data_IF_064066917674
#
_entry.id   IF_064066917674
#
_cell.length_a   1.000
_cell.length_b   1.000
_cell.length_c   1.000
_cell.angle_alpha   90.00
_cell.angle_beta   90.00
_cell.angle_gamma   90.00
#
_symmetry.space_group_name_H-M   'P 1'
#
loop_
_entity.id
_entity.type
_entity.pdbx_description
1 polymer ?
#
# COMPACT_ATOMS: atom_id res chain seq x y z
N UNK A 1 39.64 -20.15 -2.66
CA UNK A 1 38.68 -19.73 -3.75
C UNK A 1 37.70 -19.69 -3.53
N UNK A 2 37.36 -21.79 -2.75
CA UNK A 2 35.95 -22.28 -2.92
C UNK A 2 35.38 -21.39 -1.45
N UNK A 3 35.89 -22.05 -0.42
CA UNK A 3 35.11 -21.05 0.58
C UNK A 3 34.49 -19.84 0.58
N UNK A 4 35.59 -18.69 -0.03
CA UNK A 4 34.77 -17.27 -0.70
C UNK A 4 33.61 -17.56 -1.48
N UNK A 5 34.07 -18.43 -2.67
CA UNK A 5 32.62 -18.61 -2.96
C UNK A 5 31.53 -19.03 -2.60
N UNK A 6 31.65 -20.12 -1.88
CA UNK A 6 30.53 -20.50 -0.41
C UNK A 6 30.35 -19.37 0.12
N UNK A 7 30.65 -18.38 0.79
CA UNK A 7 30.09 -17.34 1.44
C UNK A 7 29.48 -16.61 1.22
N UNK A 8 29.93 -16.31 -0.41
CA UNK A 8 29.24 -15.18 -1.70
C UNK A 8 27.66 -15.54 -1.89
N UNK A 9 27.55 -16.81 -2.16
CA UNK A 9 26.65 -17.69 -2.36
C UNK A 9 25.92 -17.76 -1.23
N UNK A 10 26.30 -18.08 0.20
CA UNK A 10 25.70 -17.72 1.42
C UNK A 10 25.10 -16.43 1.43
N UNK A 11 25.54 -15.58 1.80
CA UNK A 11 25.33 -13.83 1.81
C UNK A 11 24.17 -13.88 0.70
N UNK A 12 24.68 -14.24 -0.87
CA UNK A 12 23.42 -14.21 -1.69
C UNK A 12 21.66 -14.84 -1.04
N UNK A 13 22.06 -15.81 -0.95
CA UNK A 13 20.80 -16.64 -0.62
C UNK A 13 20.50 -15.74 0.89
N UNK A 14 21.01 -15.25 1.41
CA UNK A 14 20.43 -14.88 2.88
C UNK A 14 19.76 -13.60 2.71
N UNK A 15 20.05 -12.66 1.53
CA UNK A 15 19.84 -11.60 1.14
C UNK A 15 18.65 -11.53 0.80
N UNK A 16 18.42 -12.80 -0.39
CA UNK A 16 17.33 -13.27 -1.52
C UNK A 16 16.01 -13.45 -0.29
N UNK A 17 16.45 -14.42 0.30
CA UNK A 17 15.25 -14.99 1.75
C UNK A 17 14.75 -14.07 2.36
N UNK A 18 15.68 -12.69 3.02
CA UNK A 18 15.16 -11.51 3.72
C UNK A 18 14.32 -11.02 2.46
N UNK A 19 14.86 -10.75 1.53
CA UNK A 19 14.02 -9.69 0.35
C UNK A 19 12.63 -10.75 0.17
N UNK A 20 12.42 -11.99 0.07
CA UNK A 20 11.10 -12.75 -0.13
C UNK A 20 10.80 -12.39 1.31
N UNK A 21 11.12 -12.75 2.03
CA UNK A 21 10.40 -12.41 3.74
C UNK A 21 10.02 -11.14 4.25
N UNK A 22 10.33 -10.36 3.43
CA UNK A 22 10.27 -8.98 3.60
C UNK A 22 9.03 -8.36 2.73
N UNK A 23 9.03 -8.83 1.43
CA UNK A 23 7.53 -9.29 0.39
C UNK A 23 6.39 -9.84 0.98
N UNK A 24 6.90 -10.84 1.40
CA UNK A 24 5.92 -12.19 1.86
C UNK A 24 5.09 -11.13 3.37
N UNK A 25 6.22 -10.62 3.86
CA UNK A 25 5.17 -9.47 5.18
C UNK A 25 4.68 -8.35 4.55
N UNK A 26 4.49 -7.97 3.42
CA UNK A 26 3.32 -6.89 2.89
C UNK A 26 2.35 -7.48 2.32
N UNK A 27 1.97 -8.54 2.30
CA UNK A 27 1.32 -9.01 2.01
C UNK A 27 0.41 -9.52 3.38
N UNK A 28 -0.55 -8.53 3.73
CA UNK A 28 -1.45 -9.28 5.13
C UNK A 28 -2.02 -10.48 4.84
N UNK A 29 -1.97 -11.22 5.72
CA UNK A 29 -2.65 -12.95 5.87
C UNK A 29 -4.13 -12.67 5.86
N UNK A 30 -4.76 -11.94 6.85
CA UNK A 30 -6.37 -11.81 6.93
C UNK A 30 -6.88 -10.92 5.41
N UNK A 31 -5.97 -9.58 5.21
CA UNK A 31 -6.59 -9.03 3.88
C UNK A 31 -7.22 -10.22 2.92
N UNK A 32 -6.02 -11.10 2.78
CA UNK A 32 -5.90 -11.81 1.45
C UNK A 32 -7.35 -12.82 2.07
N UNK A 33 -6.91 -13.44 2.84
CA UNK A 33 -8.45 -14.88 3.37
C UNK A 33 -9.73 -13.90 3.44
N UNK A 34 -10.06 -12.68 3.63
CA UNK A 34 -10.79 -11.82 3.74
C UNK A 34 -11.44 -11.68 2.39
N UNK A 35 -10.58 -11.40 1.14
CA UNK A 35 -11.10 -11.36 -0.39
C UNK A 35 -11.34 -12.39 -0.65
N UNK A 36 -10.63 -13.75 -0.57
CA UNK A 36 -11.35 -15.19 -0.99
C UNK A 36 -12.20 -15.32 -0.47
N UNK A 37 -12.67 -15.18 0.59
CA UNK A 37 -14.25 -15.51 1.64
C UNK A 37 -15.37 -14.49 0.67
N UNK A 38 -15.02 -13.38 0.52
CA UNK A 38 -16.17 -12.60 -0.15
C UNK A 38 -16.05 -12.55 -1.96
N UNK A 39 -15.33 -13.35 -2.46
CA UNK A 39 -15.15 -13.65 -3.60
C UNK A 39 -15.75 -15.01 -3.69
N UNK A 40 -15.77 -15.78 -3.07
CA UNK A 40 -16.49 -17.20 -2.25
C UNK A 40 -17.85 -17.12 -1.90
N UNK A 41 -18.01 -16.07 -1.92
CA UNK A 41 -19.33 -15.47 -1.46
C UNK A 41 -20.52 -15.39 -2.62
N UNK A 42 -19.42 -14.40 -3.24
CA UNK A 42 -20.15 -13.96 -4.78
C UNK A 42 -20.34 -14.72 -5.59
N UNK A 43 -19.22 -16.13 -5.74
CA UNK A 43 -19.87 -17.19 -6.74
C UNK A 43 -21.28 -18.05 -6.26
N UNK A 44 -21.21 -17.74 -4.92
CA UNK A 44 -22.41 -18.56 -3.88
C UNK A 44 -23.98 -18.38 -4.30
N UNK A 45 -23.87 -16.98 -4.50
CA UNK A 45 -24.79 -15.83 -4.73
C UNK A 45 -25.36 -15.63 -6.27
N UNK A 46 -24.28 -16.30 -6.80
CA UNK A 46 -24.68 -16.34 -8.64
C UNK A 46 -24.11 -14.99 -9.33
N UNK A 47 -23.21 -14.17 -8.35
CA UNK A 47 -22.75 -12.64 -8.79
C UNK A 47 -21.10 -13.06 -9.66
N UNK A 48 -21.16 -13.53 -10.63
CA UNK A 48 -19.94 -14.21 -11.33
C UNK A 48 -19.17 -12.91 -11.72
N UNK A 49 -19.75 -11.99 -12.19
CA UNK A 49 -19.03 -10.87 -13.10
C UNK A 49 -18.20 -10.09 -11.90
N UNK A 50 -19.12 -10.09 -11.14
CA UNK A 50 -18.13 -9.16 -9.56
C UNK A 50 -17.67 -10.24 -9.20
N UNK A 51 -17.28 -11.21 -9.13
CA UNK A 51 -16.36 -12.05 -8.77
C UNK A 51 -14.91 -11.86 -9.21
N UNK A 52 -15.73 -12.32 -10.73
CA UNK A 52 -14.11 -12.55 -11.71
C UNK A 52 -13.33 -10.92 -11.74
N UNK A 53 -14.17 -9.85 -11.78
CA UNK A 53 -13.63 -8.48 -11.49
C UNK A 53 -12.95 -8.62 -10.56
N UNK A 54 -13.23 -9.27 -8.78
CA UNK A 54 -12.37 -9.07 -7.92
C UNK A 54 -11.44 -9.77 -8.17
N UNK A 55 -11.22 -10.91 -8.69
CA UNK A 55 -9.86 -11.89 -8.98
C UNK A 55 -9.02 -11.08 -10.10
N UNK A 56 -9.23 -10.42 -10.76
CA UNK A 56 -8.62 -9.77 -11.78
C UNK A 56 -7.78 -8.40 -10.49
N UNK A 57 -8.81 -7.71 -9.83
CA UNK A 57 -8.28 -6.91 -9.18
C UNK A 57 -7.38 -7.53 -7.85
N UNK A 58 -7.53 -8.71 -7.52
CA UNK A 58 -6.84 -9.30 -6.55
C UNK A 58 -4.78 -9.59 -7.18
N UNK A 59 -5.34 -10.06 -8.84
CA UNK A 59 -4.00 -10.49 -9.50
C UNK A 59 -3.26 -8.89 -9.46
N UNK A 60 -4.07 -8.39 -10.01
CA UNK A 60 -3.36 -6.83 -10.13
C UNK A 60 -2.48 -6.14 -8.98
N UNK A 61 -3.30 -5.96 -7.85
CA UNK A 61 -2.61 -5.85 -6.92
C UNK A 61 -1.49 -6.44 -5.58
N UNK A 62 -1.78 -8.02 -5.84
CA UNK A 62 -0.69 -8.56 -5.55
C UNK A 62 0.49 -8.38 -6.34
N UNK A 63 0.33 -8.16 -8.23
CA UNK A 63 1.89 -8.24 -8.93
C UNK A 63 2.06 -7.08 -9.01
N UNK A 64 1.28 -5.93 -8.24
CA UNK A 64 2.06 -4.69 -8.10
C UNK A 64 2.69 -4.49 -6.82
N UNK A 65 2.43 -5.64 -5.95
CA UNK A 65 3.17 -5.25 -4.25
C UNK A 65 4.35 -6.11 -4.31
N UNK A 66 4.38 -7.04 -5.14
CA UNK A 66 5.43 -7.87 -5.14
C UNK A 66 6.42 -8.32 -6.34
N UNK A 67 6.10 -7.17 -7.56
CA UNK A 67 7.03 -6.60 -8.36
C UNK A 67 7.60 -4.73 -8.22
N UNK A 68 8.15 -4.85 -6.81
CA UNK A 68 8.80 -3.61 -7.00
C UNK A 68 9.61 -2.78 -7.72
N UNK A 69 9.62 -2.30 -8.32
CA UNK A 69 10.39 -1.65 -9.23
C UNK A 69 10.65 -0.12 -7.98
N UNK A 70 12.07 0.14 -8.44
CA UNK A 70 12.17 1.46 -7.59
C UNK A 70 11.62 2.74 -8.12
N UNK A 71 11.65 2.99 -8.89
CA UNK A 71 10.62 4.27 -9.69
C UNK A 71 9.26 3.44 -10.31
N UNK A 72 7.89 3.99 -10.27
CA UNK A 72 6.98 3.43 -11.23
C UNK A 72 5.97 4.97 -11.37
N UNK A 73 5.39 4.63 -12.54
CA UNK A 73 4.43 6.11 -12.86
C UNK A 73 3.73 5.80 -11.98
N UNK A 74 3.04 7.62 -12.18
CA UNK A 74 1.68 7.60 -10.41
C UNK A 74 0.60 6.88 -10.96
N UNK A 75 0.56 6.87 -12.49
CA UNK A 75 -0.73 6.07 -13.17
C UNK A 75 -0.88 4.30 -12.54
N UNK A 76 0.33 4.24 -12.84
CA UNK A 76 0.67 2.78 -12.56
C UNK A 76 0.23 2.53 -10.73
N UNK A 77 0.95 3.09 -9.75
CA UNK A 77 0.57 3.28 -8.29
C UNK A 77 -0.69 3.77 -8.04
N UNK A 78 -1.63 4.70 -8.80
CA UNK A 78 -2.57 4.90 -8.80
C UNK A 78 -3.71 3.85 -9.32
N UNK A 79 -3.67 2.71 -10.21
CA UNK A 79 -4.02 1.62 -10.34
C UNK A 79 -3.84 0.77 -9.41
N UNK A 80 -2.52 0.72 -8.77
CA UNK A 80 -2.79 -0.70 -7.42
C UNK A 80 -3.56 -0.41 -6.12
N UNK A 81 -3.46 0.98 -6.00
CA UNK A 81 -4.17 1.68 -5.23
C UNK A 81 -5.89 1.63 -5.10
N UNK A 82 -6.30 1.51 -6.18
CA UNK A 82 -7.41 1.85 -6.60
C UNK A 82 -8.09 -0.36 -6.87
N UNK A 83 -7.23 -0.94 -7.66
CA UNK A 83 -7.95 -2.20 -7.07
C UNK A 83 -7.62 -2.43 -6.01
N UNK A 84 -6.84 -2.34 -4.76
CA UNK A 84 -6.38 -2.74 -3.35
C UNK A 84 -8.18 -1.91 -2.72
N UNK A 85 -8.77 -0.65 -3.30
CA UNK A 85 -10.24 0.16 -2.32
C UNK A 85 -11.38 -0.59 -3.33
N UNK A 86 -10.84 -1.71 -4.79
CA UNK A 86 -12.06 -1.91 -5.38
C UNK A 86 -12.93 -3.15 -4.07
N UNK A 87 -11.42 -3.81 -3.80
CA UNK A 87 -11.66 -5.16 -2.93
C UNK A 87 -12.09 -4.78 -1.51
N UNK A 88 -11.48 -3.61 -1.06
CA UNK A 88 -12.12 -3.22 0.05
C UNK A 88 -13.59 -3.03 0.50
N UNK A 89 -14.34 -2.03 -0.91
CA UNK A 89 -15.46 -1.73 -1.09
C UNK A 89 -16.30 -2.87 -1.29
N UNK A 90 -15.89 -3.83 -1.74
CA UNK A 90 -16.64 -4.93 -1.57
C UNK A 90 -17.60 -5.67 -0.35
N UNK A 91 -16.38 -5.61 0.60
CA UNK A 91 -16.44 -5.89 2.27
C UNK A 91 -17.17 -4.87 2.96
N UNK A 92 -17.05 -3.59 2.41
CA UNK A 92 -17.35 -2.30 3.78
C UNK A 92 -18.37 -2.18 2.91
N UNK A 93 -18.87 -2.03 1.01
CA UNK A 93 -20.20 -1.63 0.69
C UNK A 93 -20.33 -0.38 0.47
N UNK A 94 -21.61 0.18 0.95
CA UNK A 94 -21.74 1.48 1.72
C UNK A 94 -21.27 2.43 2.42
N UNK A 95 -20.82 1.64 3.58
CA UNK A 95 -19.48 2.10 4.14
C UNK A 95 -18.27 2.79 3.76
N UNK A 96 -17.76 2.01 2.67
CA UNK A 96 -16.75 2.85 2.24
C UNK A 96 -17.01 3.24 0.66
N UNK A 97 -16.96 4.53 0.74
CA UNK A 97 -16.46 5.75 -0.61
C UNK A 97 -15.08 5.85 -1.20
N UNK A 98 -14.65 5.89 -2.33
CA UNK A 98 -13.53 6.24 -2.47
C UNK A 98 -13.29 7.57 -3.67
N UNK A 99 -12.85 8.55 -4.01
CA UNK A 99 -12.13 9.56 -5.00
C UNK A 99 -10.84 9.15 -5.37
N UNK A 100 -10.60 9.53 -6.63
CA UNK A 100 -9.13 9.26 -7.23
C UNK A 100 -9.61 10.49 -8.48
N UNK A 101 -8.49 11.82 -7.65
CA UNK A 101 -8.52 13.00 -8.56
C UNK A 101 -7.10 13.41 -8.63
N UNK A 102 -6.80 13.25 -9.76
CA UNK A 102 -4.88 13.39 -9.99
C UNK A 102 -5.14 13.73 -11.46
N UNK A 103 -4.39 14.60 -11.56
CA UNK A 103 -4.26 15.52 -12.85
C UNK A 103 -3.39 14.61 -14.16
N UNK A 104 -3.73 14.57 -15.16
CA UNK A 104 -3.43 13.96 -16.17
C UNK A 104 -2.73 13.95 -16.63
N UNK A 105 -2.15 15.35 -16.41
CA UNK A 105 -0.67 16.22 -16.86
C UNK A 105 0.22 15.06 -15.65
N UNK A 106 -0.01 15.26 -15.06
CA UNK A 106 1.04 14.18 -13.83
C UNK A 106 1.14 12.61 -13.76
N UNK A 107 0.33 11.85 -14.43
CA UNK A 107 -0.02 10.44 -14.40
C UNK A 107 1.14 9.71 -14.77
N UNK A 108 1.92 10.11 -16.01
CA UNK A 108 3.13 10.02 -16.60
C UNK A 108 4.47 10.16 -15.80
N UNK A 109 4.61 11.09 -14.74
CA UNK A 109 5.69 11.23 -13.81
C UNK A 109 5.93 10.03 -13.13
N UNK A 110 7.46 9.79 -12.42
CA UNK A 110 7.90 8.69 -11.60
C UNK A 110 7.72 9.41 -10.18
N UNK A 111 7.47 8.31 -9.79
CA UNK A 111 7.46 8.22 -8.24
C UNK A 111 8.41 6.79 -7.32
N UNK A 112 8.86 7.18 -6.43
CA UNK A 112 9.36 5.83 -5.74
C UNK A 112 7.91 5.09 -5.63
N UNK A 113 7.73 3.58 -5.63
CA UNK A 113 6.82 2.39 -5.69
C UNK A 113 6.49 2.45 -4.09
N UNK A 114 5.44 2.07 -3.72
CA UNK A 114 4.76 1.89 -2.83
C UNK A 114 4.55 3.58 -1.89
N UNK A 115 4.32 4.60 -2.74
CA UNK A 115 4.20 5.58 -2.17
C UNK A 115 2.83 6.31 -1.59
N UNK A 116 1.79 5.77 -2.26
CA UNK A 116 0.61 6.07 -1.60
C UNK A 116 -0.23 4.97 -1.14
N UNK A 117 -0.01 3.75 -1.70
CA UNK A 117 -0.40 2.60 -0.74
C UNK A 117 -0.24 2.57 0.79
N UNK A 118 0.14 2.62 1.27
CA UNK A 118 0.56 2.55 2.75
C UNK A 118 -0.11 3.42 3.08
N UNK A 119 -0.11 4.66 2.50
CA UNK A 119 -1.52 5.62 3.15
C UNK A 119 -2.66 5.52 2.94
N UNK A 120 -3.15 4.83 1.71
CA UNK A 120 -4.14 4.61 1.93
C UNK A 120 -4.63 3.58 2.80
N UNK A 121 -3.54 2.42 2.78
CA UNK A 121 -4.03 1.27 3.69
C UNK A 121 -3.90 1.88 5.26
N UNK A 122 -3.38 2.59 5.64
CA UNK A 122 -3.69 2.99 6.74
C UNK A 122 -4.88 4.08 7.20
N UNK A 123 -5.43 5.00 5.98
CA UNK A 123 -6.48 5.35 5.80
C UNK A 123 -7.98 4.24 5.94
N UNK A 124 -7.85 2.90 5.61
CA UNK A 124 -8.98 2.04 5.76
C UNK A 124 -8.71 1.23 7.31
N UNK A 125 -7.09 0.91 7.61
CA UNK A 125 -7.23 0.44 8.83
C UNK A 125 -7.31 1.14 9.77
N UNK A 126 -7.35 2.69 9.61
CA UNK A 126 -7.42 3.34 10.93
C UNK A 126 -9.37 4.34 11.03
N UNK A 127 -9.72 4.86 9.99
CA UNK A 127 -10.98 5.24 9.62
C UNK A 127 -12.07 3.76 9.32
N UNK A 128 -11.89 3.20 8.50
CA UNK A 128 -12.46 2.13 8.06
C UNK A 128 -12.76 0.97 9.19
N UNK A 129 -11.92 0.54 9.21
CA UNK A 129 -11.96 -1.04 10.35
C UNK A 129 -12.50 -0.76 11.30
N UNK A 130 -12.62 0.39 12.38
CA UNK A 130 -12.76 0.21 13.83
C UNK A 130 -13.91 0.93 13.71
N UNK A 131 -14.20 1.59 12.94
CA UNK A 131 -15.81 2.36 12.27
C UNK A 131 -17.16 1.80 11.90
N UNK A 132 -18.21 1.54 13.01
CA UNK A 132 -19.80 1.70 11.42
C UNK A 132 -20.36 2.25 11.23
N UNK A 133 -19.22 3.99 11.16
CA UNK A 133 -19.77 5.13 10.63
C UNK A 133 -19.10 5.01 8.79
N UNK A 134 -19.49 5.28 7.99
CA UNK A 134 -19.35 5.72 6.54
C UNK A 134 -18.36 6.71 6.40
N UNK A 135 -17.28 5.45 6.11
CA UNK A 135 -15.67 6.18 5.42
C UNK A 135 -15.62 6.84 4.02
N UNK A 136 -14.96 7.60 3.80
CA UNK A 136 -14.97 8.30 2.83
C UNK A 136 -13.09 8.45 2.61
N UNK A 137 -12.55 8.18 1.06
CA UNK A 137 -10.57 8.04 1.06
C UNK A 137 -10.60 9.35 -0.05
N UNK A 138 -10.54 10.05 -0.20
CA UNK A 138 -9.95 10.92 -1.34
C UNK A 138 -8.33 11.08 -1.50
N UNK A 139 -7.92 10.64 -2.85
CA UNK A 139 -6.87 10.73 -3.36
C UNK A 139 -6.84 12.40 -4.30
N UNK A 140 -6.08 12.73 -3.89
CA UNK A 140 -5.57 14.02 -4.67
C UNK A 140 -4.19 14.59 -4.79
N UNK A 141 -4.36 15.21 -6.31
CA UNK A 141 -2.57 15.85 -6.46
C UNK A 141 -2.90 17.34 -6.28
N UNK A 142 -2.21 18.44 -5.91
CA UNK A 142 -2.02 19.93 -5.52
C UNK A 142 -1.02 20.11 -6.16
N UNK A 143 -0.45 20.97 -6.68
CA UNK A 143 0.48 21.81 -6.82
C UNK A 143 0.37 23.07 -6.19
N UNK A 144 1.97 22.73 -5.35
CA UNK A 144 1.94 24.20 -4.36
C UNK A 144 3.40 24.63 -4.90
N UNK A 145 3.26 25.67 -5.06
CA UNK A 145 4.70 26.46 -5.18
C UNK A 145 5.08 25.83 -6.88
N UNK A 146 6.53 25.34 -6.46
CA UNK A 146 6.67 24.43 -7.53
C UNK A 146 6.86 22.93 -6.96
N UNK A 147 6.54 22.58 -6.18
CA UNK A 147 6.39 21.19 -5.88
C UNK A 147 5.00 20.62 -6.11
N UNK A 148 5.11 18.87 -6.49
CA UNK A 148 3.74 18.10 -6.81
C UNK A 148 3.36 17.49 -5.18
N UNK A 149 2.09 18.19 -4.73
CA UNK A 149 1.64 17.50 -3.60
C UNK A 149 0.55 16.30 -4.04
N UNK A 150 1.13 15.08 -3.68
CA UNK A 150 -0.14 13.81 -3.65
C UNK A 150 -0.50 13.80 -2.19
N UNK A 151 -2.03 13.86 -2.25
CA UNK A 151 -2.46 13.91 -0.76
C UNK A 151 -3.48 12.77 -0.80
N UNK A 152 -3.53 11.60 0.57
CA UNK A 152 -4.70 10.96 0.78
C UNK A 152 -5.97 11.28 2.30
N UNK A 153 -6.40 11.66 2.08
CA UNK A 153 -7.68 12.48 2.94
C UNK A 153 -8.40 11.42 3.29
N UNK A 154 -9.07 10.95 4.87
CA UNK A 154 -10.17 10.36 5.01
C UNK A 154 -10.76 11.23 5.83
N UNK A 155 -11.75 10.76 6.32
CA UNK A 155 -12.72 10.85 7.51
C UNK A 155 -12.86 10.51 9.10
N UNK A 156 -11.98 9.59 8.94
CA UNK A 156 -11.84 9.28 9.83
C UNK A 156 -11.52 9.89 11.44
N UNK A 157 -11.10 9.18 12.70
CA UNK A 157 -10.83 9.69 13.94
C UNK A 157 -9.70 10.92 14.15
N UNK A 158 -8.80 11.01 13.18
CA UNK A 158 -7.65 11.57 13.24
C UNK A 158 -6.17 11.13 13.67
N UNK A 159 -5.08 11.62 14.16
CA UNK A 159 -4.52 11.75 14.85
C UNK A 159 -4.35 11.92 16.41
N UNK A 160 -4.48 11.32 17.50
CA UNK A 160 -4.49 12.03 18.65
C UNK A 160 -2.67 12.96 18.71
N UNK A 161 -2.48 14.18 19.57
CA UNK A 161 -1.87 14.89 19.23
C UNK A 161 -0.48 14.16 19.80
N UNK A 162 -0.55 13.40 21.00
CA UNK A 162 0.95 12.58 21.40
C UNK A 162 1.20 11.90 20.34
N UNK A 163 0.20 10.87 19.31
CA UNK A 163 1.27 10.36 18.48
C UNK A 163 1.40 11.39 17.57
N UNK A 164 0.74 12.30 16.46
CA UNK A 164 1.22 13.08 15.79
C UNK A 164 2.72 13.86 16.00
N UNK A 165 3.25 14.14 17.46
CA UNK A 165 4.58 14.90 18.02
C UNK A 165 5.10 13.89 17.93
N UNK A 166 5.06 12.22 17.76
CA UNK A 166 6.27 11.05 17.97
C UNK A 166 6.48 11.33 16.16
N UNK A 167 5.57 11.38 15.38
CA UNK A 167 5.89 10.92 14.11
C UNK A 167 6.52 12.38 13.35
N UNK A 168 6.35 13.83 14.14
CA UNK A 168 7.00 15.24 13.18
C UNK A 168 8.34 14.97 13.74
N UNK A 169 9.12 14.49 15.26
CA UNK A 169 9.83 13.93 15.51
C UNK A 169 10.38 12.91 14.69
N UNK A 170 10.03 12.15 14.58
CA UNK A 170 11.10 11.16 13.59
C UNK A 170 11.29 11.38 12.16
N UNK A 171 10.43 12.34 11.36
CA UNK A 171 10.43 13.03 10.57
C UNK A 171 11.48 14.11 10.18
N UNK A 172 11.74 14.74 11.32
CA UNK A 172 13.16 16.03 11.92
C UNK A 172 14.04 15.19 11.93
N UNK A 173 13.96 13.79 13.01
CA UNK A 173 15.48 13.22 13.23
C UNK A 173 16.42 12.88 11.26
N UNK A 174 17.36 13.58 11.28
CA UNK A 174 18.19 12.40 9.96
C UNK A 174 18.20 11.28 10.65
N UNK A 175 18.11 10.13 9.43
CA UNK A 175 18.52 8.48 9.77
C UNK A 175 20.11 8.89 9.76
N UNK A 176 20.23 8.69 11.53
CA UNK A 176 21.71 8.51 11.65
C UNK A 176 22.01 6.62 11.20
N UNK A 177 22.40 6.72 10.32
CA UNK A 177 23.06 5.46 10.18
C UNK A 177 23.79 4.77 11.30
N UNK A 178 23.68 3.70 11.51
CA UNK A 178 24.23 2.64 12.45
C UNK A 178 25.57 2.46 11.78
N UNK A 179 26.79 3.79 12.39
CA UNK A 179 28.22 3.39 11.64
C UNK A 179 29.07 3.67 13.18
N UNK A 180 29.82 2.61 12.77
CA UNK A 180 30.95 3.06 13.92
C UNK A 180 30.89 2.50 15.45
N UNK A 181 30.67 1.45 16.01
CA UNK A 181 31.42 0.81 17.57
C UNK A 181 32.00 0.94 16.75
N UNK A 182 33.52 1.36 17.56
CA UNK A 182 34.68 1.07 18.10
C UNK A 182 34.75 -0.05 19.23
N UNK A 183 35.52 -1.26 18.49
CA UNK A 183 36.11 -1.54 19.99
C UNK A 183 36.44 -3.24 20.11
#
# INVERSE_FOLDING_TARGET
NALLAQEVYRAQYLSKEAQYNSLCSQIKPHFLYNVLNTISLLIKCGEYKTAIRSVEDLSYYLGGIMNVDQDITIRRELNICQAYLDLIQLRYQDRLTYSIRVDEALLDRKIPSLTLQPLIENAVKYACEPRRQATRIDVASQWEANALRLCVTDNGPGIDEATLEKIRRSMQEPDDAPGSGDG
#
